data_IF_103790574677
#
_entry.id   IF_103790574677
#
_cell.length_a   1.000
_cell.length_b   1.000
_cell.length_c   1.000
_cell.angle_alpha   90.00
_cell.angle_beta   90.00
_cell.angle_gamma   90.00
#
_symmetry.space_group_name_H-M   'P 1'
#
loop_
_entity.id
_entity.type
_entity.pdbx_description
1 polymer ?
#
# COMPACT_ATOMS: atom_id res chain seq x y z
N UNK A 1 23.71 -14.26 -15.53
CA UNK A 1 22.00 -14.02 -15.55
C UNK A 1 21.54 -12.57 -14.83
N UNK A 2 20.59 -12.38 -15.02
CA UNK A 2 20.34 -10.81 -14.22
C UNK A 2 19.04 -11.67 -13.31
N UNK A 3 18.81 -12.87 -13.32
CA UNK A 3 17.50 -13.27 -12.59
C UNK A 3 18.57 -13.44 -11.37
N UNK A 4 17.63 -12.83 -10.48
CA UNK A 4 18.21 -12.60 -8.94
C UNK A 4 18.96 -11.03 -8.23
N UNK A 5 18.84 -9.75 -9.74
CA UNK A 5 18.98 -8.24 -9.49
C UNK A 5 18.04 -7.74 -9.09
N UNK A 6 17.96 -6.74 -7.81
CA UNK A 6 16.70 -6.06 -7.55
C UNK A 6 16.62 -5.37 -9.06
N UNK A 7 15.41 -4.61 -9.40
CA UNK A 7 14.36 -4.41 -10.18
C UNK A 7 15.45 -2.42 -9.97
N UNK A 8 15.79 -2.14 -8.84
CA UNK A 8 16.71 -1.15 -9.21
C UNK A 8 17.94 -1.04 -9.63
N UNK A 9 18.43 -2.01 -9.86
CA UNK A 9 19.90 -2.16 -10.46
C UNK A 9 19.73 -2.71 -11.61
N UNK A 10 18.37 -2.44 -12.40
CA UNK A 10 18.24 -2.44 -13.74
C UNK A 10 17.61 -1.48 -14.60
N UNK A 11 17.99 -1.20 -15.81
CA UNK A 11 17.39 -0.32 -16.49
C UNK A 11 16.13 -0.66 -17.07
N UNK A 12 14.89 0.42 -17.51
CA UNK A 12 13.91 -0.02 -17.78
C UNK A 12 13.59 -0.92 -19.07
N UNK A 13 14.46 -0.94 -20.00
CA UNK A 13 14.55 -1.83 -21.00
C UNK A 13 14.67 -2.78 -21.13
N UNK A 14 15.83 -2.95 -19.81
CA UNK A 14 16.41 -4.69 -18.92
C UNK A 14 15.29 -5.49 -18.83
N UNK A 15 14.59 -4.71 -18.37
CA UNK A 15 13.44 -5.13 -16.99
C UNK A 15 12.02 -5.67 -17.98
N UNK A 16 11.72 -5.25 -18.80
CA UNK A 16 11.28 -5.39 -20.11
C UNK A 16 11.42 -7.06 -21.09
N UNK A 17 13.19 -6.59 -21.24
CA UNK A 17 13.36 -7.67 -22.02
C UNK A 17 13.64 -9.35 -21.30
N UNK A 18 13.79 -8.57 -20.10
CA UNK A 18 13.17 -10.18 -19.26
C UNK A 18 11.62 -10.31 -19.16
N UNK A 19 10.78 -9.44 -19.01
CA UNK A 19 9.46 -9.76 -18.79
C UNK A 19 8.71 -10.06 -20.07
N UNK A 20 8.96 -9.90 -21.37
CA UNK A 20 8.42 -9.80 -22.59
C UNK A 20 8.86 -11.69 -22.68
N UNK A 21 9.98 -12.52 -22.14
CA UNK A 21 10.19 -13.67 -22.28
C UNK A 21 8.99 -14.62 -21.18
N UNK A 22 8.37 -13.90 -20.40
CA UNK A 22 7.51 -14.43 -19.87
C UNK A 22 5.86 -14.04 -20.04
N UNK A 23 5.57 -13.25 -21.20
CA UNK A 23 5.05 -13.24 -21.92
C UNK A 23 3.74 -11.27 -21.29
N UNK A 24 4.86 -10.63 -20.84
CA UNK A 24 4.29 -9.79 -20.19
C UNK A 24 4.94 -8.18 -20.66
N UNK A 25 4.72 -7.33 -20.55
CA UNK A 25 5.43 -6.10 -20.05
C UNK A 25 5.14 -4.89 -18.98
N UNK A 26 6.36 -4.65 -18.32
CA UNK A 26 6.06 -3.98 -17.30
C UNK A 26 5.66 -2.11 -17.54
N UNK A 27 4.76 -1.82 -17.50
CA UNK A 27 4.16 -0.42 -17.43
C UNK A 27 5.04 0.21 -16.79
N UNK A 28 5.00 1.82 -17.52
CA UNK A 28 5.75 3.20 -16.77
C UNK A 28 4.74 3.49 -15.93
N UNK A 29 5.15 3.98 -15.11
CA UNK A 29 3.79 4.91 -13.81
C UNK A 29 2.80 5.29 -14.47
N UNK A 30 3.62 6.68 -15.14
CA UNK A 30 2.53 7.44 -16.49
C UNK A 30 1.59 6.95 -17.36
N UNK A 31 2.01 5.36 -17.84
CA UNK A 31 1.35 4.77 -18.24
C UNK A 31 0.43 5.21 -17.48
N UNK A 32 0.18 3.62 -16.23
CA UNK A 32 -0.69 3.31 -15.32
C UNK A 32 -1.94 4.91 -14.90
N UNK A 33 -1.13 5.80 -14.79
CA UNK A 33 -1.83 7.19 -14.20
C UNK A 33 -2.62 7.75 -15.54
N UNK A 34 -2.47 7.62 -16.21
CA UNK A 34 -2.93 8.35 -17.74
C UNK A 34 -4.33 7.24 -17.98
N UNK A 35 -3.92 6.06 -17.78
CA UNK A 35 -4.88 5.20 -18.10
C UNK A 35 -5.96 4.64 -16.60
N UNK A 36 -5.87 5.31 -15.69
CA UNK A 36 -6.75 4.84 -14.40
C UNK A 36 -7.56 6.56 -14.36
N UNK A 37 -6.80 7.27 -14.52
CA UNK A 37 -7.75 8.99 -14.68
C UNK A 37 -8.82 9.24 -14.59
N UNK A 38 -9.41 9.79 -13.63
CA UNK A 38 -11.14 10.14 -13.40
C UNK A 38 -12.22 8.59 -13.38
N UNK A 39 -11.28 7.30 -13.10
CA UNK A 39 -11.84 6.52 -13.21
C UNK A 39 -12.06 5.65 -11.57
N UNK A 40 -10.33 5.57 -10.87
CA UNK A 40 -10.29 4.73 -10.19
C UNK A 40 -9.50 5.55 -9.04
N UNK A 41 -9.71 5.37 -7.76
CA UNK A 41 -8.76 5.98 -6.54
C UNK A 41 -7.49 5.26 -6.86
N UNK A 42 -6.26 5.91 -6.91
CA UNK A 42 -5.01 5.23 -6.86
C UNK A 42 -4.48 4.94 -5.20
N UNK A 43 -4.06 3.78 -4.93
CA UNK A 43 -3.39 3.48 -3.77
C UNK A 43 -2.07 2.92 -3.92
N UNK A 44 -1.04 3.83 -4.30
CA UNK A 44 0.53 3.43 -4.77
C UNK A 44 1.18 3.44 -3.69
N UNK A 45 1.61 1.94 -3.32
CA UNK A 45 2.83 1.72 -2.75
C UNK A 45 4.46 1.45 -3.51
N UNK A 46 4.98 2.37 -2.37
CA UNK A 46 6.72 2.66 -2.50
C UNK A 46 7.40 2.04 -1.68
N UNK A 47 7.66 0.82 -2.76
CA UNK A 47 8.93 0.01 -1.99
C UNK A 47 9.90 0.46 -1.47
N UNK A 48 10.56 1.26 -2.03
CA UNK A 48 12.17 1.84 -1.85
C UNK A 48 11.88 3.49 -1.54
N UNK A 49 12.80 4.13 -1.07
CA UNK A 49 12.94 5.43 -1.06
C UNK A 49 14.20 5.94 -1.98
N UNK A 50 13.71 7.18 -2.08
CA UNK A 50 14.50 8.30 -2.97
C UNK A 50 14.22 8.66 -4.01
N UNK A 51 12.86 8.02 -4.71
CA UNK A 51 11.81 8.86 -5.58
C UNK A 51 10.66 9.61 -5.06
N UNK A 52 10.72 9.89 -4.37
CA UNK A 52 9.10 9.97 -3.21
C UNK A 52 8.71 11.69 -4.29
N UNK A 53 9.63 12.40 -4.42
CA UNK A 53 9.81 13.56 -4.90
C UNK A 53 9.19 13.66 -6.68
N UNK A 54 10.08 13.02 -7.31
CA UNK A 54 9.30 12.54 -8.74
C UNK A 54 7.90 11.97 -8.39
N UNK A 55 7.43 11.13 -7.42
CA UNK A 55 6.24 10.54 -8.18
C UNK A 55 5.36 11.27 -7.61
N UNK A 56 5.46 11.94 -6.22
CA UNK A 56 4.45 12.80 -6.28
C UNK A 56 3.99 13.88 -7.16
N UNK A 57 5.05 14.43 -7.22
CA UNK A 57 5.10 15.74 -8.92
C UNK A 57 4.26 14.76 -10.11
N UNK A 58 4.36 13.55 -10.27
CA UNK A 58 4.13 12.85 -11.77
C UNK A 58 2.75 12.98 -11.05
N UNK A 59 2.29 12.38 -9.99
CA UNK A 59 0.78 12.20 -9.80
C UNK A 59 -0.12 13.40 -9.44
N UNK A 60 0.39 14.32 -8.67
CA UNK A 60 -0.49 15.91 -8.64
C UNK A 60 -0.41 16.57 -10.06
N UNK A 61 0.02 15.96 -10.99
CA UNK A 61 -0.02 16.64 -12.32
C UNK A 61 -1.30 16.19 -12.72
N UNK A 62 -1.59 14.85 -12.50
CA UNK A 62 -2.86 14.05 -12.74
C UNK A 62 -4.45 14.04 -11.96
N UNK A 63 -4.55 14.14 -10.45
CA UNK A 63 -4.62 13.83 -9.53
C UNK A 63 -4.91 14.85 -8.52
N UNK A 64 -6.14 14.81 -7.98
CA UNK A 64 -6.79 15.80 -7.09
C UNK A 64 -6.56 14.86 -5.90
N UNK A 65 -5.92 15.89 -4.68
CA UNK A 65 -5.42 14.90 -3.50
C UNK A 65 -6.58 13.95 -2.72
N UNK A 66 -7.96 13.77 -3.04
CA UNK A 66 -8.85 13.19 -2.86
C UNK A 66 -8.96 11.70 -4.06
N UNK A 67 -7.86 11.44 -4.77
CA UNK A 67 -8.08 10.57 -5.80
C UNK A 67 -7.01 9.77 -5.62
N UNK A 68 -6.27 9.59 -4.89
CA UNK A 68 -4.87 8.84 -4.66
C UNK A 68 -4.44 8.55 -3.18
N UNK A 69 -3.94 7.97 -2.65
CA UNK A 69 -2.87 7.56 -1.46
C UNK A 69 -1.51 6.79 -1.64
N UNK A 70 -0.81 7.46 -0.92
CA UNK A 70 0.95 6.71 -1.06
C UNK A 70 1.20 5.83 -0.09
N UNK A 71 1.08 5.06 0.20
CA UNK A 71 1.75 3.58 1.30
C UNK A 71 3.41 3.21 1.00
N UNK A 72 3.40 2.89 1.90
CA UNK A 72 5.10 2.36 2.09
C UNK A 72 5.15 0.93 3.76
N UNK A 73 5.83 0.31 3.48
CA UNK A 73 6.48 -0.45 4.80
C UNK A 73 8.13 0.23 5.41
N UNK A 74 8.28 1.41 4.82
CA UNK A 74 9.36 1.97 5.16
C UNK A 74 8.42 3.45 5.57
N UNK A 75 8.73 3.67 7.19
CA UNK A 75 8.79 5.08 7.73
C UNK A 75 8.65 6.03 7.31
N UNK A 76 10.19 6.00 7.09
CA UNK A 76 10.97 7.39 6.04
C UNK A 76 10.15 7.85 4.99
N UNK A 77 9.48 6.62 4.15
CA UNK A 77 9.07 6.90 3.01
C UNK A 77 7.78 7.71 3.23
N UNK A 78 6.90 7.09 3.76
CA UNK A 78 5.36 7.97 4.73
C UNK A 78 5.89 9.57 5.27
N UNK A 79 6.74 9.63 5.95
CA UNK A 79 7.05 10.71 6.39
C UNK A 79 7.75 11.38 5.20
N UNK A 80 8.76 11.19 4.04
CA UNK A 80 8.97 12.08 3.18
C UNK A 80 8.11 12.84 2.41
N UNK A 81 6.88 11.68 1.74
CA UNK A 81 5.77 12.25 1.29
C UNK A 81 4.91 12.95 1.98
N UNK A 82 4.68 13.08 3.18
CA UNK A 82 4.04 14.52 4.20
C UNK A 82 5.13 15.25 4.19
N UNK A 83 6.05 15.18 4.20
CA UNK A 83 7.30 16.36 4.25
C UNK A 83 7.15 17.46 2.76
N UNK A 84 7.03 16.86 1.55
CA UNK A 84 7.04 17.22 0.31
C UNK A 84 5.56 17.91 -0.42
N UNK A 85 4.69 17.22 0.82
CA UNK A 85 3.19 17.59 0.10
C UNK A 85 2.27 17.32 1.67
N UNK A 86 2.05 17.90 2.74
CA UNK A 86 1.28 17.40 3.90
C UNK A 86 0.01 17.05 3.88
N UNK A 87 -0.68 17.71 2.41
CA UNK A 87 -1.91 17.20 2.08
C UNK A 87 -2.18 15.77 1.34
N UNK A 88 -1.16 14.62 1.00
CA UNK A 88 -1.15 13.65 0.31
C UNK A 88 -1.41 12.74 1.10
N UNK A 89 -2.75 12.08 1.18
CA UNK A 89 -2.94 10.91 2.17
C UNK A 89 -1.99 9.60 2.00
N UNK A 90 -1.33 9.54 3.37
CA UNK A 90 -0.34 8.02 3.46
C UNK A 90 -0.40 7.21 4.11
N UNK A 91 -0.17 6.32 3.68
CA UNK A 91 -0.12 4.26 4.61
C UNK A 91 0.47 4.32 5.13
N UNK A 92 0.69 3.24 5.92
CA UNK A 92 1.82 2.66 6.71
C UNK A 92 1.56 1.20 6.73
N UNK A 93 2.34 0.21 5.56
CA UNK A 93 2.42 -0.95 5.53
C UNK A 93 3.12 -1.47 6.63
N UNK A 94 2.05 -2.80 7.52
CA UNK A 94 2.98 -3.33 8.45
C UNK A 94 2.23 -5.00 8.28
N UNK A 95 3.40 -5.63 8.55
CA UNK A 95 2.52 -7.31 8.43
C UNK A 95 4.00 -8.39 7.74
N UNK A 96 4.86 -7.64 7.85
CA UNK A 96 6.21 -8.59 6.79
C UNK A 96 6.25 -9.86 6.98
N UNK A 97 6.20 -10.76 6.12
CA UNK A 97 6.18 -12.33 6.52
C UNK A 97 6.91 -12.70 7.61
N UNK A 98 8.54 -12.56 7.44
CA UNK A 98 9.27 -12.63 8.34
C UNK A 98 10.20 -11.95 9.36
N UNK A 99 8.97 -11.19 10.17
CA UNK A 99 9.18 -11.03 11.54
C UNK A 99 9.25 -11.41 12.57
N UNK A 100 10.79 -11.32 13.22
CA UNK A 100 11.06 -11.72 14.75
C UNK A 100 9.86 -10.67 15.84
N UNK A 101 10.03 -11.26 16.73
CA UNK A 101 8.92 -11.26 17.74
C UNK A 101 8.48 -9.63 18.27
N UNK A 102 10.33 -9.10 18.25
CA UNK A 102 10.11 -7.26 18.91
C UNK A 102 8.78 -6.52 17.57
N UNK A 103 9.54 -7.30 16.14
CA UNK A 103 8.51 -6.58 15.31
C UNK A 103 7.03 -6.54 15.15
N UNK A 104 7.27 -8.30 15.28
CA UNK A 104 5.15 -8.00 15.47
C UNK A 104 5.25 -7.62 16.97
N UNK A 105 5.51 -7.09 17.43
CA UNK A 105 5.24 -6.55 18.92
C UNK A 105 4.45 -5.01 18.72
N UNK A 106 6.16 -4.53 17.69
CA UNK A 106 5.91 -3.16 16.81
C UNK A 106 4.64 -2.71 15.72
N UNK A 107 4.71 -4.19 14.84
CA UNK A 107 3.17 -4.15 14.32
C UNK A 107 1.91 -4.09 14.71
N UNK A 108 2.02 -4.93 15.80
CA UNK A 108 0.83 -4.97 16.73
C UNK A 108 0.07 -3.91 17.48
N UNK A 109 1.15 -2.83 17.97
CA UNK A 109 1.13 -1.76 18.60
C UNK A 109 1.09 -0.32 17.71
N UNK A 110 0.92 -0.01 16.48
CA UNK A 110 2.07 0.68 15.26
C UNK A 110 1.65 2.59 15.60
N UNK A 111 1.03 2.83 16.89
CA UNK A 111 0.79 4.09 16.72
C UNK A 111 2.11 5.23 17.37
N UNK A 112 3.31 4.85 17.56
CA UNK A 112 4.38 5.41 17.80
C UNK A 112 4.35 5.75 16.61
N UNK A 113 4.71 4.76 15.56
CA UNK A 113 5.31 4.27 13.99
C UNK A 113 4.49 5.55 12.96
N UNK A 114 3.07 5.51 13.33
CA UNK A 114 2.05 6.42 12.48
C UNK A 114 1.74 7.67 12.70
N UNK A 115 2.40 8.14 14.43
CA UNK A 115 2.53 9.43 14.56
C UNK A 115 3.62 10.05 13.99
N UNK A 116 5.09 9.24 14.08
CA UNK A 116 6.13 9.38 13.86
C UNK A 116 6.30 9.58 12.11
N UNK A 117 5.92 8.96 10.93
CA UNK A 117 6.21 9.21 10.17
C UNK A 117 4.75 9.79 9.46
N UNK A 118 4.01 10.03 9.88
CA UNK A 118 3.05 11.17 9.96
C UNK A 118 1.84 10.55 8.88
N UNK A 119 1.78 9.04 9.18
CA UNK A 119 1.03 8.59 8.05
C UNK A 119 -0.78 8.92 8.93
N UNK A 120 -1.73 8.90 7.24
CA UNK A 120 -2.81 8.94 7.81
C UNK A 120 -4.03 7.60 8.08
N UNK A 121 -3.33 6.40 7.72
CA UNK A 121 -3.95 5.30 8.12
C UNK A 121 -2.76 4.14 7.71
N UNK A 122 -3.27 2.69 8.60
CA UNK A 122 -2.70 1.96 8.69
C UNK A 122 -2.87 1.08 7.86
N UNK A 123 -2.13 -0.24 7.31
CA UNK A 123 -2.50 -0.90 6.38
C UNK A 123 -2.03 -2.14 6.72
N UNK A 124 -2.87 -2.99 8.13
CA UNK A 124 -1.91 -4.12 8.26
C UNK A 124 -2.23 -5.49 7.33
N UNK A 125 -1.10 -6.35 7.35
CA UNK A 125 -1.60 -7.84 7.33
C UNK A 125 -2.68 -8.53 7.67
N UNK A 126 -3.28 -9.09 7.33
CA UNK A 126 -5.05 -10.22 7.38
C UNK A 126 -4.56 -10.53 8.73
N UNK A 127 -3.55 -11.55 8.87
CA UNK A 127 -3.01 -12.07 10.49
C UNK A 127 -3.04 -10.74 11.56
N UNK A 128 -2.75 -9.77 11.68
CA UNK A 128 -2.61 -8.58 12.67
C UNK A 128 -4.18 -8.00 13.17
N UNK A 129 -5.09 -8.69 12.11
CA UNK A 129 -6.66 -7.45 12.28
C UNK A 129 -7.46 -8.48 12.82
N UNK A 130 -6.73 -8.39 14.43
CA UNK A 130 -7.85 -8.49 15.54
C UNK A 130 -9.26 -7.71 15.54
N UNK A 131 -10.04 -7.93 16.30
CA UNK A 131 -11.06 -6.91 16.93
C UNK A 131 -10.60 -6.36 17.64
N UNK A 132 -10.05 -6.30 18.33
CA UNK A 132 -9.02 -5.55 19.50
C UNK A 132 -7.92 -4.69 18.42
N UNK A 133 -7.12 -5.10 17.50
CA UNK A 133 -6.17 -3.89 16.86
C UNK A 133 -6.83 -3.04 16.09
N UNK A 134 -8.42 -3.60 15.73
CA UNK A 134 -9.12 -3.02 14.87
C UNK A 134 -9.53 -1.59 15.68
N UNK A 135 -10.31 -1.92 16.80
CA UNK A 135 -11.11 -0.97 17.37
C UNK A 135 -9.74 0.05 18.32
N UNK A 136 -9.00 -0.44 18.50
CA UNK A 136 -7.50 0.79 18.72
C UNK A 136 -6.84 1.64 17.67
N UNK A 137 -7.05 1.07 16.51
CA UNK A 137 -6.73 1.92 15.59
C UNK A 137 -7.88 2.72 15.37
N UNK A 138 -8.93 2.38 14.96
CA UNK A 138 -10.34 3.50 15.07
C UNK A 138 -10.14 4.10 16.41
N UNK A 139 -9.88 3.82 17.24
CA UNK A 139 -10.13 4.60 18.65
C UNK A 139 -9.21 5.98 18.75
N UNK A 140 -7.88 5.51 18.14
CA UNK A 140 -6.85 6.39 17.28
C UNK A 140 -6.68 7.23 16.32
N UNK A 141 -7.94 6.95 15.81
CA UNK A 141 -8.37 7.92 14.61
C UNK A 141 -7.33 7.70 12.96
N UNK A 142 -7.09 6.31 13.02
CA UNK A 142 -6.67 5.51 11.76
C UNK A 142 -7.45 4.96 11.32
N UNK A 143 -7.65 4.77 10.00
CA UNK A 143 -8.64 4.12 9.31
C UNK A 143 -7.97 2.80 8.74
N UNK A 144 -8.27 1.46 9.01
CA UNK A 144 -7.69 0.08 8.30
C UNK A 144 -8.13 -0.82 7.27
N UNK A 145 -7.07 -0.75 6.05
CA UNK A 145 -7.02 -0.93 4.94
C UNK A 145 -6.19 -2.14 5.07
N UNK A 146 -6.57 -3.45 4.93
CA UNK A 146 -6.20 -4.74 5.37
C UNK A 146 -5.66 -5.36 3.93
N UNK A 147 -4.47 -6.10 4.03
CA UNK A 147 -4.07 -7.15 2.79
C UNK A 147 -3.35 -8.39 3.24
N UNK A 148 -3.26 -9.01 2.32
CA UNK A 148 -3.81 -9.01 0.97
C UNK A 148 -4.38 -10.21 1.34
N UNK A 149 -6.02 -9.74 0.82
CA UNK A 149 -7.30 -10.89 1.48
C UNK A 149 -8.14 -11.47 0.15
N UNK A 150 -7.49 -13.23 0.12
CA UNK A 150 -7.91 -13.53 -1.27
C UNK A 150 -8.98 -14.82 -1.13
N UNK A 151 -9.29 -14.99 0.22
CA UNK A 151 -10.16 -16.01 0.55
C UNK A 151 -11.52 -15.72 0.95
N UNK A 152 -12.71 -16.25 0.62
CA UNK A 152 -13.82 -15.76 0.94
C UNK A 152 -13.98 -15.68 2.47
N UNK A 153 -13.61 -16.37 3.48
CA UNK A 153 -13.87 -16.49 4.68
C UNK A 153 -12.88 -15.53 5.39
N UNK A 154 -11.72 -15.50 4.90
CA UNK A 154 -10.94 -13.88 5.41
C UNK A 154 -11.89 -12.73 5.30
N UNK A 155 -12.53 -12.45 3.93
CA UNK A 155 -13.22 -11.51 3.52
C UNK A 155 -14.33 -11.48 4.27
N UNK A 156 -15.11 -12.21 4.63
CA UNK A 156 -16.14 -12.01 5.70
C UNK A 156 -16.14 -11.31 6.38
N UNK A 157 -14.62 -12.55 7.54
CA UNK A 157 -14.25 -11.84 8.66
C UNK A 157 -13.77 -10.34 8.63
N UNK A 158 -13.17 -9.94 7.78
CA UNK A 158 -12.63 -8.32 7.55
C UNK A 158 -13.82 -7.62 7.35
N UNK A 159 -15.15 -8.08 6.95
CA UNK A 159 -15.78 -7.42 6.58
C UNK A 159 -16.61 -7.22 8.32
N UNK A 160 -17.05 -8.57 8.83
CA UNK A 160 -17.44 -8.14 10.34
C UNK A 160 -16.88 -7.79 10.99
N UNK A 161 -15.44 -7.21 10.85
CA UNK A 161 -14.66 -6.64 11.78
C UNK A 161 -14.34 -5.14 11.50
N UNK A 162 -15.42 -4.46 10.38
CA UNK A 162 -15.82 -3.21 9.56
C UNK A 162 -14.38 -2.84 9.80
N UNK A 163 -13.67 -3.56 8.88
CA UNK A 163 -12.03 -2.59 8.76
C UNK A 163 -12.95 -1.48 7.54
N UNK A 164 -11.88 -0.22 6.69
CA UNK A 164 -12.10 0.52 6.38
C UNK A 164 -11.99 0.43 4.72
N UNK A 165 -10.96 -1.00 4.58
CA UNK A 165 -10.40 -1.30 3.40
C UNK A 165 -10.22 -2.20 3.07
N UNK A 166 -10.34 -3.27 2.46
CA UNK A 166 -10.07 -4.36 1.53
C UNK A 166 -9.07 -4.64 0.09
N UNK A 167 -7.93 -4.72 0.47
CA UNK A 167 -7.39 -5.16 -0.73
C UNK A 167 -6.90 -6.55 -0.57
N UNK A 168 -7.25 -7.01 -2.17
CA UNK A 168 -7.12 -8.27 -2.77
C UNK A 168 -6.61 -8.77 -4.16
N UNK A 169 -6.26 -9.18 -4.44
CA UNK A 169 -5.72 -10.02 -5.62
C UNK A 169 -7.06 -10.86 -6.40
N UNK A 170 -8.83 -10.82 -5.98
CA UNK A 170 -9.96 -11.06 -6.30
C UNK A 170 -10.99 -10.10 -5.80
N UNK A 171 -10.91 -8.94 -6.39
CA UNK A 171 -11.80 -8.35 -6.21
C UNK A 171 -12.84 -8.48 -6.92
N UNK A 172 -12.97 -9.57 -7.94
CA UNK A 172 -14.46 -10.08 -8.52
C UNK A 172 -15.00 -11.10 -7.50
N UNK A 173 -14.33 -11.81 -6.27
CA UNK A 173 -15.09 -12.45 -5.29
C UNK A 173 -15.01 -11.42 -4.30
N UNK A 174 -14.50 -10.69 -3.78
CA UNK A 174 -15.04 -9.57 -2.95
C UNK A 174 -16.28 -8.52 -3.30
N UNK A 175 -16.50 -8.04 -4.17
CA UNK A 175 -17.35 -7.93 -4.45
C UNK A 175 -18.99 -8.29 -4.05
N UNK A 176 -18.83 -10.20 -4.24
CA UNK A 176 -20.03 -10.39 -4.12
C UNK A 176 -20.12 -10.56 -2.13
N UNK A 177 -19.05 -9.90 -1.73
CA UNK A 177 -19.27 -10.51 -0.10
C UNK A 177 -19.66 -8.76 0.16
N UNK A 178 -20.11 -7.36 -0.63
CA UNK A 178 -19.81 -6.29 -0.25
C UNK A 178 -21.68 -5.73 -0.62
N UNK A 179 -22.50 -6.20 -0.37
CA UNK A 179 -23.93 -6.09 -0.90
C UNK A 179 -24.71 -5.85 0.79
#
# INVERSE_FOLDING_TARGET
SDLGKKVRDLTYNRINDITRRLGFRVPKLVEVLDLCQGKIHLDIELKESGYERPVVNLVKERYGYNEFSIKSFKDKVSYKVKSIDPRITTGLLIGKDKAGLSVRLNEYFPARRLKRCKADFVSPHYLLCTREFVRRMKREGYPVFVWTVNNEKIMDRMIALRVDGIISDRPDLLMKHIH
#
